data_IF_869507727287
#
_entry.id   IF_869507727287
#
_cell.length_a   1.000
_cell.length_b   1.000
_cell.length_c   1.000
_cell.angle_alpha   90.00
_cell.angle_beta   90.00
_cell.angle_gamma   90.00
#
_symmetry.space_group_name_H-M   'P 1'
#
loop_
_entity.id
_entity.type
_entity.pdbx_description
1 polymer ?
#
# COMPACT_ATOMS: atom_id res chain seq x y z
N UNK A 1 -13.84 -18.42 18.04
CA UNK A 1 -13.75 -17.01 18.26
C UNK A 1 -14.22 -16.35 17.15
N UNK A 2 -15.25 -15.04 17.90
CA UNK A 2 -16.35 -14.61 17.30
C UNK A 2 -15.65 -13.73 15.63
N UNK A 3 -16.21 -14.16 15.09
CA UNK A 3 -15.32 -13.49 13.51
C UNK A 3 -15.81 -11.94 14.02
N UNK A 4 -15.12 -10.97 14.48
CA UNK A 4 -15.17 -9.62 14.71
C UNK A 4 -14.92 -9.20 13.51
N UNK A 5 -16.16 -8.68 12.22
CA UNK A 5 -15.63 -7.89 11.06
C UNK A 5 -15.18 -6.27 11.38
N UNK A 6 -14.40 -6.41 10.37
CA UNK A 6 -13.48 -5.01 10.34
C UNK A 6 -14.42 -3.89 10.44
N UNK A 7 -14.34 -2.90 11.55
CA UNK A 7 -15.06 -1.83 11.64
C UNK A 7 -14.60 -0.39 10.32
N UNK A 8 -16.00 0.20 10.33
CA UNK A 8 -15.82 1.24 8.84
C UNK A 8 -14.31 1.86 8.63
N UNK A 9 -14.46 2.23 9.83
CA UNK A 9 -12.31 3.19 9.75
C UNK A 9 -11.07 1.79 9.17
N UNK A 10 -11.58 0.72 9.71
CA UNK A 10 -10.67 -0.34 9.11
C UNK A 10 -10.52 -0.70 7.72
N UNK A 11 -12.10 -1.02 7.03
CA UNK A 11 -12.15 -0.59 5.91
C UNK A 11 -12.34 -0.08 5.17
N UNK A 12 -11.95 1.51 5.53
CA UNK A 12 -11.36 2.68 4.51
C UNK A 12 -9.86 2.92 4.31
N UNK A 13 -9.20 2.07 5.56
CA UNK A 13 -7.70 1.77 5.76
C UNK A 13 -7.67 1.06 4.57
N UNK A 14 -8.46 -0.09 4.28
CA UNK A 14 -8.36 -1.09 2.95
C UNK A 14 -8.41 -0.94 1.94
N UNK A 15 -9.60 -0.19 1.72
CA UNK A 15 -10.38 0.43 0.41
C UNK A 15 -9.10 1.79 -0.16
N UNK A 16 -8.57 2.45 0.09
CA UNK A 16 -7.54 3.54 0.04
C UNK A 16 -6.61 2.88 -0.70
N UNK A 17 -5.96 2.15 -0.29
CA UNK A 17 -4.75 1.75 -1.16
C UNK A 17 -5.20 0.41 -2.53
N UNK A 18 -6.51 0.12 -2.02
CA UNK A 18 -7.10 -0.56 -3.74
C UNK A 18 -8.00 0.63 -4.71
N UNK A 19 -8.23 1.37 -4.27
CA UNK A 19 -8.54 2.70 -5.09
C UNK A 19 -7.37 3.49 -5.84
N UNK A 20 -6.40 3.75 -4.87
CA UNK A 20 -4.80 4.24 -5.13
C UNK A 20 -4.42 3.59 -6.78
N UNK A 21 -4.53 2.05 -6.21
CA UNK A 21 -4.03 1.17 -7.08
C UNK A 21 -5.11 1.15 -8.53
N UNK A 22 -5.70 0.77 -8.45
CA UNK A 22 -6.93 0.84 -9.54
C UNK A 22 -6.53 2.33 -10.62
N UNK A 23 -6.82 3.55 -10.15
CA UNK A 23 -6.51 4.75 -10.53
C UNK A 23 -5.04 4.88 -10.95
N UNK A 24 -4.02 4.30 -10.33
CA UNK A 24 -2.87 4.03 -11.12
C UNK A 24 -2.44 3.31 -12.37
N UNK A 25 -2.88 1.90 -11.98
CA UNK A 25 -3.60 1.33 -13.02
C UNK A 25 -4.14 2.05 -14.39
N UNK A 26 -5.11 2.32 -14.38
CA UNK A 26 -5.94 3.07 -15.29
C UNK A 26 -5.21 4.36 -16.08
N UNK A 27 -4.35 4.95 -15.38
CA UNK A 27 -3.43 5.88 -15.67
C UNK A 27 -2.06 5.25 -16.70
N UNK A 28 -1.85 4.44 -16.17
CA UNK A 28 -0.37 3.17 -16.84
C UNK A 28 -1.06 2.95 -17.68
N UNK A 29 -1.97 2.64 -17.87
CA UNK A 29 -2.81 1.41 -19.33
C UNK A 29 -3.26 2.51 -20.30
N UNK A 30 -4.09 3.84 -19.75
CA UNK A 30 -4.81 4.78 -20.64
C UNK A 30 -3.91 6.34 -21.46
N UNK A 31 -2.52 6.17 -20.44
CA UNK A 31 -2.21 7.29 -20.52
C UNK A 31 -0.61 7.59 -20.11
N UNK A 32 -0.05 5.84 -20.58
CA UNK A 32 1.29 5.44 -20.55
C UNK A 32 2.56 6.68 -21.28
N UNK A 33 1.98 7.11 -22.79
CA UNK A 33 3.10 7.80 -23.35
C UNK A 33 3.04 9.03 -22.69
N UNK A 34 1.76 9.93 -22.56
CA UNK A 34 1.64 11.15 -21.94
C UNK A 34 2.28 11.36 -20.59
N UNK A 35 2.60 10.04 -19.98
CA UNK A 35 2.80 9.85 -18.54
C UNK A 35 4.94 10.26 -18.39
N UNK A 36 5.73 9.88 -19.57
CA UNK A 36 6.87 10.48 -19.65
C UNK A 36 7.32 8.86 -18.83
N UNK A 37 8.45 10.14 -17.90
CA UNK A 37 9.31 9.75 -17.08
C UNK A 37 7.96 9.62 -15.63
N UNK A 38 7.45 9.94 -15.91
CA UNK A 38 5.74 9.94 -14.62
C UNK A 38 5.69 8.22 -14.86
N UNK A 39 5.75 7.67 -15.30
CA UNK A 39 5.66 6.22 -15.30
C UNK A 39 5.79 5.21 -14.54
N UNK A 40 7.25 5.69 -14.49
CA UNK A 40 7.79 4.64 -13.23
C UNK A 40 7.46 5.02 -11.70
N UNK A 41 7.04 6.11 -11.43
CA UNK A 41 6.80 6.64 -10.27
C UNK A 41 5.12 6.20 -9.84
N UNK A 42 4.24 6.35 -10.98
CA UNK A 42 2.81 5.36 -10.85
C UNK A 42 3.04 3.87 -10.87
N UNK A 43 3.76 3.38 -11.19
CA UNK A 43 4.17 1.92 -11.29
C UNK A 43 4.61 1.26 -9.98
N UNK A 44 5.76 2.35 -9.21
CA UNK A 44 5.42 2.24 -8.06
C UNK A 44 5.05 2.63 -7.14
N UNK A 45 4.22 3.47 -7.22
CA UNK A 45 2.67 4.04 -6.29
C UNK A 45 1.85 3.03 -6.40
N UNK A 46 1.98 2.26 -7.31
CA UNK A 46 0.55 0.83 -7.57
C UNK A 46 1.49 -0.20 -6.67
N UNK A 47 2.65 -0.50 -6.79
CA UNK A 47 2.90 -1.45 -6.05
C UNK A 47 3.04 -1.59 -4.31
N UNK A 48 3.55 -0.10 -4.35
CA UNK A 48 3.44 -0.17 -2.69
C UNK A 48 1.51 0.35 -2.09
N UNK A 49 0.76 0.27 -3.14
CA UNK A 49 -0.69 0.29 -2.67
C UNK A 49 -0.78 -1.30 -2.58
N UNK A 50 -0.60 -1.66 -3.60
CA UNK A 50 -1.23 -2.83 -3.71
C UNK A 50 -0.22 -4.07 -2.28
N UNK A 51 0.69 -3.51 -2.15
CA UNK A 51 1.36 -4.49 -0.88
C UNK A 51 0.40 -3.63 0.60
N UNK A 52 0.52 -2.38 0.37
CA UNK A 52 -0.11 -1.73 1.75
C UNK A 52 -2.09 -2.18 2.15
N UNK A 53 -2.58 -2.63 0.68
CA UNK A 53 -3.89 -3.45 0.37
C UNK A 53 -3.72 -4.91 1.41
N UNK A 54 -2.98 -5.41 1.16
CA UNK A 54 -2.45 -6.74 1.50
C UNK A 54 -2.32 -7.30 2.99
N UNK A 55 -1.46 -6.13 3.24
CA UNK A 55 -1.17 -5.81 4.85
C UNK A 55 -2.15 -5.47 5.52
N UNK A 56 -3.33 -4.81 5.21
CA UNK A 56 -3.92 -4.08 5.74
C UNK A 56 -5.08 -5.33 5.80
N UNK A 57 -5.40 -5.92 4.91
CA UNK A 57 -6.09 -6.99 4.52
C UNK A 57 -5.49 -8.11 5.81
N UNK A 58 -4.57 -8.65 5.87
CA UNK A 58 -4.01 -9.56 6.68
C UNK A 58 -4.13 -8.75 8.28
N UNK A 59 -3.68 -8.12 8.65
CA UNK A 59 -3.87 -7.17 9.92
C UNK A 59 -5.26 -6.91 10.54
N UNK A 60 -6.78 -6.72 9.23
CA UNK A 60 -7.71 -5.97 9.72
C UNK A 60 -8.94 -7.34 9.54
N UNK A 61 -8.41 -8.00 9.00
CA UNK A 61 -9.33 -9.09 8.19
C UNK A 61 -8.83 -10.67 8.67
N UNK A 62 -7.71 -11.05 8.09
CA UNK A 62 -7.23 -12.42 8.28
C UNK A 62 -6.62 -12.82 9.93
N UNK A 63 -6.12 -11.68 10.52
CA UNK A 63 -5.37 -12.04 11.50
C UNK A 63 -5.76 -11.01 12.69
N UNK A 64 -7.35 -10.68 12.88
CA UNK A 64 -7.51 -9.76 14.00
C UNK A 64 -7.37 -9.70 15.52
N UNK A 65 -6.52 -10.65 15.37
CA UNK A 65 -6.25 -11.12 17.03
C UNK A 65 -4.78 -9.49 17.35
N UNK A 66 -4.71 -8.95 16.50
CA UNK A 66 -3.67 -7.43 16.75
C UNK A 66 -4.76 -6.68 17.29
N UNK A 67 -6.03 -6.46 16.91
CA UNK A 67 -6.94 -5.72 17.76
C UNK A 67 -6.38 -3.88 17.56
N UNK A 68 -6.43 -3.57 18.45
CA UNK A 68 -5.68 -2.13 18.37
C UNK A 68 -4.45 -1.60 18.10
N UNK A 69 -4.00 -2.81 18.13
CA UNK A 69 -2.12 -2.51 17.68
C UNK A 69 -1.96 -2.99 16.29
N UNK A 70 -3.24 -3.36 15.36
CA UNK A 70 -3.02 -3.23 14.00
C UNK A 70 -2.38 -2.01 13.22
N UNK A 71 -2.84 -1.19 13.65
CA UNK A 71 -2.93 0.64 13.14
C UNK A 71 -1.05 0.80 13.29
N UNK A 72 -0.72 0.71 14.49
CA UNK A 72 1.07 0.66 14.94
C UNK A 72 1.67 -0.47 13.81
N UNK A 73 0.95 -1.46 14.15
CA UNK A 73 1.74 -2.27 13.02
C UNK A 73 1.85 -2.11 11.57
N UNK A 74 0.70 -1.83 11.36
CA UNK A 74 0.63 -1.06 9.80
C UNK A 74 1.94 0.52 9.81
N UNK A 75 1.58 1.41 10.34
CA UNK A 75 2.23 2.56 10.55
C UNK A 75 3.86 1.72 10.49
N UNK A 76 4.15 0.90 11.52
CA UNK A 76 5.67 0.17 11.17
C UNK A 76 6.33 -0.35 9.95
N UNK A 77 5.26 -1.05 9.32
CA UNK A 77 5.55 -1.52 8.57
C UNK A 77 5.54 -0.33 6.95
N UNK A 78 5.17 0.71 7.20
CA UNK A 78 4.98 1.27 5.67
C UNK A 78 5.96 2.71 6.49
N UNK A 79 6.74 2.64 7.53
CA UNK A 79 7.43 3.83 7.82
C UNK A 79 9.04 2.42 7.89
N UNK A 80 9.02 1.24 7.94
CA UNK A 80 10.35 0.75 7.25
C UNK A 80 10.26 0.15 6.16
N UNK A 81 9.38 -0.06 5.03
CA UNK A 81 9.56 0.16 3.98
C UNK A 81 9.95 1.57 3.11
N UNK A 82 9.37 2.65 4.05
CA UNK A 82 9.78 4.12 3.28
C UNK A 82 11.42 3.77 2.81
N UNK A 83 11.59 3.73 4.56
CA UNK A 83 12.85 3.81 4.86
C UNK A 83 13.61 2.79 4.09
N UNK A 84 13.64 1.57 3.77
CA UNK A 84 14.55 0.40 3.13
C UNK A 84 14.59 1.43 1.73
N UNK A 85 13.60 1.93 1.03
CA UNK A 85 13.05 2.49 -0.16
C UNK A 85 14.17 3.23 -0.30
N UNK A 86 14.20 4.34 0.49
CA UNK A 86 15.25 5.55 0.99
C UNK A 86 16.75 5.30 0.58
N UNK A 87 16.87 4.15 1.28
CA UNK A 87 18.09 3.50 1.68
C UNK A 87 18.38 3.20 0.03
N UNK A 88 17.84 2.52 -0.73
CA UNK A 88 17.77 1.67 -1.95
C UNK A 88 18.17 2.95 -2.49
N UNK A 89 17.38 3.82 -2.37
CA UNK A 89 17.53 5.17 -3.71
C UNK A 89 18.80 5.50 -3.51
N UNK A 90 19.29 6.19 -2.30
CA UNK A 90 20.89 6.25 -1.96
C UNK A 90 21.73 5.65 -2.36
N UNK A 91 21.40 4.35 -2.04
CA UNK A 91 22.69 3.38 -2.61
C UNK A 91 22.84 3.30 -4.18
N UNK A 92 22.19 4.06 -5.19
CA UNK A 92 22.44 4.15 -6.41
C UNK A 92 21.67 3.19 -7.24
N UNK A 93 21.08 1.96 -6.34
CA UNK A 93 20.30 0.87 -6.70
C UNK A 93 18.64 0.81 -7.66
N UNK A 94 18.60 2.14 -7.57
CA UNK A 94 16.67 2.13 -8.15
C UNK A 94 17.52 3.30 -9.25
N UNK A 95 18.12 3.95 -9.96
CA UNK A 95 18.33 4.29 -11.23
C UNK A 95 18.99 5.61 -10.47
#
# INVERSE_FOLDING_TARGET
>A
MKEKQPTWPQMAVMLVPAAVMVACAYLLSNRREALGGAAWILALTAALSFIGFFVALYFFYLRPQYGSRAPLHLALFILGHGALVLLLWKAGTLG
#
